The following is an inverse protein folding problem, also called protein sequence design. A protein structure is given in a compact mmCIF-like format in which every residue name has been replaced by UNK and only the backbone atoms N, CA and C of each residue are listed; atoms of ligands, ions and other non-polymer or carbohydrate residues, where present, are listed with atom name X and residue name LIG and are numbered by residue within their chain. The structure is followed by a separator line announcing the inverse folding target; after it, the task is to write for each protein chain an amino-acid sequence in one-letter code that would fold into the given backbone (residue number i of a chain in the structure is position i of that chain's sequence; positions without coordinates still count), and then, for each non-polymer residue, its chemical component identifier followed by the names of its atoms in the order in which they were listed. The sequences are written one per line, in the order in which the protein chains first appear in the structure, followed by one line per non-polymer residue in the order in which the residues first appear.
data_IF_697503257527
#
_entry.id   IF_697503257527
#
_cell.length_a   1.000
_cell.length_b   1.000
_cell.length_c   1.000
_cell.angle_alpha   90.00
_cell.angle_beta   90.00
_cell.angle_gamma   90.00
#
_symmetry.space_group_name_H-M   'P 1'
#
loop_
_entity.id
_entity.type
_entity.pdbx_description
1 polymer ?
#
# COMPACT_ATOMS: atom_id res chain seq x y z
N UNK A 1 26.89 -42.15 13.63
CA UNK A 1 26.95 -41.20 12.54
C UNK A 1 26.05 -40.11 12.46
N UNK A 2 25.03 -40.29 12.52
CA UNK A 2 23.69 -38.79 12.71
C UNK A 2 23.79 -38.24 14.09
N UNK A 3 24.56 -38.60 15.47
CA UNK A 3 24.50 -38.04 16.48
C UNK A 3 25.61 -36.84 15.99
N UNK A 4 26.48 -36.71 15.50
CA UNK A 4 27.88 -35.64 15.51
C UNK A 4 27.10 -34.55 14.19
N UNK A 5 26.30 -34.86 13.58
CA UNK A 5 26.21 -33.96 12.91
C UNK A 5 24.81 -32.82 13.72
N UNK A 6 24.51 -33.04 14.46
CA UNK A 6 23.69 -31.99 15.70
C UNK A 6 24.85 -31.54 16.89
N UNK A 7 26.24 -31.36 16.59
CA UNK A 7 27.02 -30.71 16.91
C UNK A 7 27.28 -29.02 16.37
N UNK A 8 26.88 -29.29 15.29
CA UNK A 8 27.49 -28.05 14.85
C UNK A 8 25.97 -26.74 14.52
N UNK A 9 25.73 -26.09 15.38
CA UNK A 9 24.55 -25.24 15.52
C UNK A 9 25.11 -24.05 14.97
N UNK A 10 24.60 -24.33 13.17
CA UNK A 10 24.14 -23.03 12.16
C UNK A 10 23.36 -22.48 12.99
N UNK A 11 23.14 -20.98 12.98
CA UNK A 11 22.46 -20.39 13.32
C UNK A 11 21.93 -18.88 12.66
N UNK A 12 21.01 -18.69 11.79
CA UNK A 12 20.89 -17.75 11.01
C UNK A 12 19.58 -17.09 11.58
N UNK A 13 20.15 -15.74 12.16
CA UNK A 13 19.26 -15.13 12.75
C UNK A 13 18.59 -13.69 11.31
N UNK A 14 17.12 -13.76 11.23
CA UNK A 14 16.60 -12.96 10.53
C UNK A 14 16.01 -11.81 11.51
N UNK A 15 16.87 -10.67 11.55
CA UNK A 15 16.31 -9.05 11.38
C UNK A 15 15.32 -8.55 10.91
N UNK A 16 13.49 -8.33 11.37
CA UNK A 16 12.68 -8.07 10.64
C UNK A 16 12.62 -6.37 10.69
N UNK A 17 12.65 -5.72 9.90
CA UNK A 17 12.71 -4.01 10.32
C UNK A 17 11.56 -3.73 9.31
N UNK A 18 10.69 -2.55 9.43
CA UNK A 18 9.75 -2.30 9.19
C UNK A 18 9.92 -0.28 8.19
N UNK A 19 9.81 -0.26 6.81
CA UNK A 19 9.73 1.70 6.53
C UNK A 19 9.29 1.54 6.02
N UNK A 20 8.31 2.90 6.12
CA UNK A 20 7.38 3.30 5.18
C UNK A 20 7.94 4.16 3.97
N UNK A 21 7.19 3.98 2.80
CA UNK A 21 7.62 4.85 1.35
C UNK A 21 5.74 4.37 0.93
N UNK A 22 5.86 5.74 0.49
CA UNK A 22 4.55 5.78 -0.37
C UNK A 22 3.21 5.81 0.80
N UNK A 23 3.52 5.88 1.83
CA UNK A 23 2.15 5.60 2.92
C UNK A 23 2.02 4.06 2.71
N UNK A 24 2.79 3.21 2.73
CA UNK A 24 2.56 1.76 2.68
C UNK A 24 4.00 1.26 3.33
N UNK A 25 4.14 0.43 4.45
CA UNK A 25 4.47 -0.24 5.53
C UNK A 25 5.42 -1.24 4.65
N UNK A 26 6.63 -1.23 4.33
CA UNK A 26 7.47 -2.23 3.69
C UNK A 26 8.37 -3.02 4.50
N UNK A 27 8.46 -4.26 4.63
CA UNK A 27 9.57 -5.01 5.34
C UNK A 27 10.64 -4.59 5.19
N UNK A 28 12.02 -4.58 5.26
CA UNK A 28 13.28 -4.61 5.26
C UNK A 28 13.87 -6.11 5.94
N UNK A 29 14.44 -7.17 5.03
CA UNK A 29 14.60 -8.12 6.03
C UNK A 29 16.22 -8.13 5.98
N UNK A 30 16.94 -8.36 7.15
CA UNK A 30 18.31 -8.33 7.63
C UNK A 30 18.52 -10.40 7.42
N UNK A 31 19.40 -10.76 6.94
CA UNK A 31 19.84 -11.61 7.54
C UNK A 31 21.70 -12.15 7.95
N UNK A 32 21.65 -12.29 9.77
CA UNK A 32 22.87 -12.83 9.82
C UNK A 32 23.20 -14.24 10.64
N UNK A 33 24.12 -14.31 9.86
CA UNK A 33 24.60 -16.01 9.88
C UNK A 33 25.72 -16.19 10.32
N UNK A 34 25.51 -16.52 11.59
CA UNK A 34 26.42 -17.28 12.69
C UNK A 34 26.87 -19.01 11.83
N UNK A 35 28.25 -18.90 11.46
CA UNK A 35 28.87 -19.94 11.14
C UNK A 35 29.87 -20.55 12.19
N UNK A 36 30.34 -21.96 12.88
CA UNK A 36 30.84 -21.89 13.38
C UNK A 36 32.10 -22.55 12.01
N UNK A 37 33.27 -22.91 12.67
CA UNK A 37 34.75 -22.94 11.45
C UNK A 37 34.59 -24.22 11.25
N UNK A 38 33.39 -24.96 11.60
CA UNK A 38 33.86 -26.74 11.46
C UNK A 38 32.13 -26.87 11.59
N UNK A 39 31.53 -26.39 10.54
CA UNK A 39 29.90 -26.22 10.58
C UNK A 39 29.27 -28.02 10.38
N UNK A 40 30.21 -29.18 10.17
CA UNK A 40 29.76 -30.36 10.14
C UNK A 40 30.71 -31.49 10.67
N UNK A 41 30.77 -32.50 10.89
CA UNK A 41 31.98 -33.50 11.23
C UNK A 41 32.78 -34.15 10.10
N UNK A 42 33.90 -34.36 10.37
CA UNK A 42 35.44 -34.23 9.46
C UNK A 42 35.14 -35.60 9.22
N UNK A 43 34.72 -36.80 10.47
CA UNK A 43 34.97 -38.25 9.89
C UNK A 43 34.51 -38.58 8.16
N UNK A 44 32.93 -37.74 7.78
CA UNK A 44 32.66 -38.28 6.38
C UNK A 44 32.59 -37.35 5.64
N UNK A 45 33.47 -36.67 5.74
CA UNK A 45 33.48 -35.21 4.98
C UNK A 45 34.01 -35.61 3.57
N UNK A 46 33.36 -34.24 2.76
CA UNK A 46 34.44 -34.70 1.34
C UNK A 46 34.59 -33.34 0.75
N UNK A 47 35.27 -33.26 0.41
CA UNK A 47 35.30 -31.07 -0.29
C UNK A 47 34.01 -30.96 -1.55
N UNK A 48 32.73 -31.69 -1.45
CA UNK A 48 31.87 -31.16 -2.07
C UNK A 48 30.49 -31.07 -0.84
N UNK A 49 30.98 -30.89 0.40
CA UNK A 49 30.38 -30.65 1.39
C UNK A 49 30.72 -29.54 1.60
N UNK A 50 32.08 -28.94 1.65
CA UNK A 50 32.43 -27.53 1.85
C UNK A 50 31.87 -26.79 0.66
N UNK A 51 31.79 -27.17 -0.92
CA UNK A 51 31.51 -26.80 -1.70
C UNK A 51 29.70 -26.51 -1.52
N UNK A 52 28.91 -27.02 -1.23
CA UNK A 52 27.60 -27.08 -0.94
C UNK A 52 27.01 -26.04 0.09
N UNK A 53 28.05 -26.10 1.15
CA UNK A 53 28.17 -25.37 2.83
C UNK A 53 28.12 -23.48 1.83
N UNK A 54 29.00 -23.58 1.01
CA UNK A 54 29.17 -22.16 0.66
C UNK A 54 28.24 -21.84 -0.09
N UNK A 55 27.70 -22.48 -0.65
CA UNK A 55 26.60 -22.41 -2.18
C UNK A 55 25.10 -21.83 -1.25
N UNK A 56 24.89 -22.76 0.13
CA UNK A 56 23.86 -22.60 0.95
C UNK A 56 23.91 -21.49 1.01
N UNK A 57 24.67 -21.03 1.92
CA UNK A 57 24.83 -19.93 2.34
C UNK A 57 24.43 -18.89 1.51
N UNK A 58 25.03 -18.79 0.28
CA UNK A 58 24.15 -17.78 -1.25
C UNK A 58 22.91 -17.25 -1.12
N UNK A 59 22.61 -18.83 -1.61
CA UNK A 59 21.02 -19.15 -1.69
C UNK A 59 20.34 -18.85 -0.78
N UNK A 60 20.43 -18.91 0.52
CA UNK A 60 20.13 -18.18 1.94
C UNK A 60 20.19 -17.06 1.71
N UNK A 61 20.86 -16.19 1.57
CA UNK A 61 20.89 -14.57 1.27
C UNK A 61 20.00 -14.20 -0.05
N UNK A 62 20.57 -15.07 -0.83
CA UNK A 62 18.94 -14.58 -2.19
C UNK A 62 18.14 -14.83 -1.72
N UNK A 63 17.52 -16.12 -1.34
CA UNK A 63 15.87 -16.30 -1.03
C UNK A 63 15.49 -15.32 -0.34
N UNK A 64 16.35 -14.52 1.14
CA UNK A 64 15.63 -13.47 2.09
C UNK A 64 15.37 -12.06 1.25
N UNK A 65 16.52 -11.88 0.45
CA UNK A 65 16.26 -11.05 -0.48
C UNK A 65 15.52 -10.63 -1.61
N UNK A 66 15.03 -12.00 -2.13
CA UNK A 66 13.59 -12.42 -3.32
C UNK A 66 12.31 -11.71 -1.65
N UNK A 67 12.70 -12.63 -1.11
CA UNK A 67 11.23 -12.68 0.05
C UNK A 67 10.88 -11.54 0.46
N UNK A 68 11.90 -10.14 0.34
CA UNK A 68 11.57 -9.07 0.54
C UNK A 68 10.86 -8.25 -0.60
N UNK A 69 11.75 -8.30 -1.60
CA UNK A 69 11.09 -7.55 -3.03
C UNK A 69 9.94 -7.90 -3.30
N UNK A 70 9.86 -9.37 -2.92
CA UNK A 70 8.24 -10.18 -3.49
C UNK A 70 7.05 -9.19 -2.30
N UNK A 71 7.37 -8.98 -1.09
CA UNK A 71 6.51 -9.29 -0.42
C UNK A 71 6.44 -7.39 -0.18
N UNK A 72 7.33 -6.54 -0.29
CA UNK A 72 7.15 -4.98 -1.27
C UNK A 72 5.82 -4.77 -2.59
N UNK A 73 6.41 -5.50 -3.39
CA UNK A 73 5.12 -5.58 -4.45
C UNK A 73 4.35 -5.92 -4.51
N UNK A 74 4.06 -7.05 -3.64
CA UNK A 74 2.63 -7.62 -3.19
C UNK A 74 1.78 -6.39 -2.45
N UNK A 75 2.49 -6.05 -1.59
CA UNK A 75 1.57 -4.58 -0.58
C UNK A 75 1.40 -3.92 -1.56
N UNK A 76 2.85 -3.13 -2.66
CA UNK A 76 2.21 -2.14 -3.53
C UNK A 76 1.12 -2.40 -4.57
N UNK A 77 1.22 -3.50 -4.88
CA UNK A 77 0.23 -4.06 -5.62
C UNK A 77 -1.49 -3.51 -5.18
N UNK A 78 -1.35 -4.53 -3.90
CA UNK A 78 -2.94 -3.95 -2.95
C UNK A 78 -3.21 -2.69 -2.92
N UNK A 79 -2.27 -1.52 -2.36
CA UNK A 79 -2.34 -0.01 -2.45
C UNK A 79 -2.96 0.35 -3.31
N UNK A 80 -2.24 -0.10 -4.40
CA UNK A 80 -2.22 0.48 -5.98
C UNK A 80 -4.00 0.52 -6.13
N UNK A 81 -4.35 -0.98 -5.72
CA UNK A 81 -5.73 -1.15 -6.41
C UNK A 81 -6.83 -0.20 -5.97
N UNK A 82 -6.58 -0.40 -4.22
CA UNK A 82 -7.31 0.61 -3.33
C UNK A 82 -7.31 1.93 -3.87
N UNK A 83 -6.38 2.32 -3.99
CA UNK A 83 -6.32 3.91 -4.76
C UNK A 83 -7.02 3.99 -6.07
N UNK A 84 -7.04 2.94 -6.55
CA UNK A 84 -7.28 2.84 -8.52
C UNK A 84 -9.23 2.77 -8.08
N UNK A 85 -9.86 1.78 -7.38
CA UNK A 85 -11.00 1.78 -6.97
C UNK A 85 -11.50 3.31 -5.91
N UNK A 86 -11.24 3.87 -5.33
CA UNK A 86 -11.02 5.15 -4.73
C UNK A 86 -11.59 6.29 -5.55
N UNK A 87 -9.87 6.43 -6.95
CA UNK A 87 -10.43 7.54 -7.89
C UNK A 87 -11.42 6.68 -9.07
N UNK A 88 -12.36 6.02 -9.34
CA UNK A 88 -12.91 5.87 -10.02
C UNK A 88 -14.15 5.69 -9.10
N UNK A 89 -14.38 5.88 -7.81
CA UNK A 89 -15.74 6.10 -7.29
C UNK A 89 -15.35 7.37 -7.69
N UNK A 90 -14.92 8.07 -7.64
CA UNK A 90 -14.81 10.26 -7.16
C UNK A 90 -15.14 10.16 -8.41
N UNK A 91 -14.44 9.87 -9.77
CA UNK A 91 -14.67 9.65 -10.76
C UNK A 91 -16.09 9.92 -11.26
N UNK A 92 -16.53 8.42 -11.31
CA UNK A 92 -18.03 7.97 -11.79
C UNK A 92 -19.22 8.69 -10.70
N UNK A 93 -18.99 8.30 -9.56
CA UNK A 93 -19.59 8.68 -8.77
C UNK A 93 -20.57 10.29 -7.95
N UNK A 94 -19.30 10.63 -6.78
CA UNK A 94 -19.13 11.17 -5.90
C UNK A 94 -18.69 12.79 -6.74
N UNK A 95 -18.00 12.87 -8.31
CA UNK A 95 -18.16 14.32 -8.72
C UNK A 95 -19.16 14.30 -9.64
N UNK A 96 -20.07 13.18 -10.23
CA UNK A 96 -20.95 13.76 -11.18
C UNK A 96 -22.27 14.18 -10.41
N UNK A 97 -22.35 12.76 -9.11
CA UNK A 97 -23.45 13.67 -7.86
C UNK A 97 -23.59 15.16 -7.32
N UNK A 98 -22.04 15.64 -7.23
CA UNK A 98 -21.71 17.03 -6.59
C UNK A 98 -22.18 18.09 -7.81
N UNK A 99 -21.89 17.74 -8.92
CA UNK A 99 -22.28 18.48 -9.94
C UNK A 99 -23.75 18.62 -10.40
N UNK A 100 -24.56 17.53 -10.09
CA UNK A 100 -26.28 17.30 -10.14
C UNK A 100 -26.54 18.38 -8.84
N UNK A 101 -26.07 18.12 -7.79
CA UNK A 101 -26.43 18.81 -6.62
C UNK A 101 -26.37 20.27 -6.76
N UNK A 102 -25.34 20.71 -7.30
CA UNK A 102 -24.84 22.27 -7.47
C UNK A 102 -25.73 22.48 -8.58
N UNK A 103 -25.81 22.12 -9.65
CA UNK A 103 -26.75 22.55 -10.57
C UNK A 103 -28.42 22.96 -9.89
N UNK A 104 -29.03 21.48 -9.25
CA UNK A 104 -30.10 21.73 -8.48
C UNK A 104 -30.04 23.29 -7.52
N UNK A 105 -29.36 23.40 -6.91
CA UNK A 105 -29.67 24.93 -5.85
C UNK A 105 -29.07 25.99 -6.50
N UNK A 106 -28.66 25.71 -8.05
CA UNK A 106 -28.42 26.91 -8.77
C UNK A 106 -29.77 27.10 -9.38
N UNK A 107 -30.50 26.43 -9.84
CA UNK A 107 -31.79 26.70 -10.34
C UNK A 107 -32.95 26.96 -9.14
N UNK A 108 -32.76 26.15 -8.08
CA UNK A 108 -33.99 26.66 -6.62
C UNK A 108 -33.55 27.94 -6.26
N UNK A 109 -32.32 28.75 -6.35
CA UNK A 109 -31.76 29.70 -6.20
C UNK A 109 -32.22 31.59 -7.29
N UNK A 110 -32.28 31.06 -8.97
CA UNK A 110 -32.73 31.33 -9.96
C UNK A 110 -34.21 31.78 -9.89
N UNK A 111 -34.55 30.51 -9.33
CA UNK A 111 -36.31 30.42 -9.42
C UNK A 111 -36.81 31.58 -8.05
N UNK A 112 -36.09 31.50 -6.98
CA UNK A 112 -36.58 32.21 -5.91
C UNK A 112 -36.23 33.89 -6.00
N UNK A 113 -34.87 34.27 -6.79
CA UNK A 113 -35.14 35.44 -7.33
C UNK A 113 -35.63 35.98 -8.43
N UNK A 114 -36.19 35.21 -9.05
CA UNK A 114 -37.65 35.55 -10.58
C UNK A 114 -38.54 35.56 -9.53
N UNK A 115 -39.27 35.16 -8.48
CA UNK A 115 -40.45 34.85 -7.46
C UNK A 115 -40.28 36.44 -6.85
N UNK A 116 -38.95 36.95 -6.25
CA UNK A 116 -38.78 38.03 -5.60
C UNK A 116 -39.35 39.28 -6.47
N UNK A 117 -38.26 38.96 -7.58
CA UNK A 117 -38.27 40.08 -8.69
C UNK A 117 -39.83 40.58 -8.96
N UNK A 118 -40.86 39.54 -9.05
CA UNK A 118 -42.30 39.72 -9.52
C UNK A 118 -42.97 39.86 -8.49
N UNK A 119 -42.67 39.56 -6.97
CA UNK A 119 -43.52 40.40 -5.81
C UNK A 119 -43.12 41.65 -5.67
N UNK A 120 -41.62 41.90 -6.37
CA UNK A 120 -41.34 43.55 -6.28
C UNK A 120 -42.10 44.08 -6.56
N UNK A 121 -41.95 43.38 -8.12
CA UNK A 121 -42.66 44.87 -9.27
C UNK A 121 -43.74 44.73 -8.86
N UNK A 122 -44.84 44.13 -8.78
CA UNK A 122 -46.35 43.64 -8.57
C UNK A 122 -46.76 44.91 -7.08
N UNK A 123 -45.76 45.10 -6.61
CA UNK A 123 -46.06 45.80 -5.06
C UNK A 123 -45.84 47.58 -5.57
N UNK A 124 -44.96 47.67 -6.41
CA UNK A 124 -44.37 48.66 -7.07
C UNK A 124 -45.82 49.05 -8.09
N UNK A 125 -46.13 48.35 -8.53
CA UNK A 125 -47.15 48.81 -9.75
C UNK A 125 -48.60 48.96 -8.79
N UNK A 126 -48.99 48.59 -8.02
CA UNK A 126 -50.17 49.38 -7.17
C UNK A 126 -49.67 50.35 -6.23
N UNK A 127 -48.69 50.49 -5.75
CA UNK A 127 -47.97 51.60 -5.27
C UNK A 127 -48.37 53.16 -6.19
N UNK A 128 -48.05 52.68 -7.30
CA UNK A 128 -48.33 53.75 -8.57
C UNK A 128 -49.34 53.79 -9.14
N UNK A 129 -50.83 53.47 -8.82
CA UNK A 129 -51.84 53.28 -9.17
C UNK A 129 -52.94 53.63 -8.21
N UNK A 130 -52.52 54.20 -6.54
CA UNK A 130 -53.17 54.88 -5.68
C UNK A 130 -52.32 56.08 -5.50
N UNK A 131 -51.40 56.71 -6.55
CA UNK A 131 -50.98 57.61 -6.71
C UNK A 131 -51.90 58.39 -8.18
#
# INVERSE_FOLDING_TARGET
VVEFAYASQVRADLRITTRSMMGVRVPVLAVQQRYPDLPYSLVDSSARLDVMSIKFRDALRAIVRLAEIETTVKRFALEIERTKRRVSALETIVIPRLGATTRHVKLALEEREREDFFRTKIIRDRLAAEE
#
